data_IF_773997654313
#
_entry.id   IF_773997654313
#
_cell.length_a   1.000
_cell.length_b   1.000
_cell.length_c   1.000
_cell.angle_alpha   90.00
_cell.angle_beta   90.00
_cell.angle_gamma   90.00
#
_symmetry.space_group_name_H-M   'P 1'
#
loop_
_entity.id
_entity.type
_entity.pdbx_description
1 polymer ?
#
# COMPACT_ATOMS: atom_id res chain seq x y z
N UNK A 1 -15.57 -22.76 28.57
CA UNK A 1 -15.96 -22.87 27.27
C UNK A 1 -17.00 -23.43 27.52
N UNK A 2 -18.40 -23.29 26.30
CA UNK A 2 -19.44 -23.90 26.35
C UNK A 2 -19.34 -25.53 26.54
N UNK A 3 -19.67 -26.72 27.07
CA UNK A 3 -19.64 -27.90 26.92
C UNK A 3 -20.88 -28.58 25.69
N UNK A 4 -19.51 -29.58 25.13
CA UNK A 4 -20.09 -29.97 24.07
C UNK A 4 -21.41 -31.04 24.56
N UNK A 5 -22.53 -30.66 24.63
CA UNK A 5 -23.75 -31.68 24.86
C UNK A 5 -24.30 -32.61 23.59
N UNK A 6 -23.37 -33.58 23.73
CA UNK A 6 -24.18 -35.22 22.80
C UNK A 6 -23.16 -35.33 21.63
N UNK A 7 -22.30 -34.81 21.08
CA UNK A 7 -21.17 -35.29 20.51
C UNK A 7 -21.62 -34.48 19.08
N UNK A 8 -22.51 -33.56 18.91
CA UNK A 8 -22.95 -32.60 17.51
C UNK A 8 -21.95 -31.69 17.91
N UNK A 9 -21.60 -31.15 16.61
CA UNK A 9 -20.57 -29.77 16.61
C UNK A 9 -21.75 -28.61 16.95
N UNK A 10 -21.07 -28.27 18.22
CA UNK A 10 -21.92 -26.73 18.29
C UNK A 10 -21.82 -25.77 17.14
N UNK A 11 -22.85 -25.40 16.64
CA UNK A 11 -23.39 -24.59 15.38
C UNK A 11 -22.71 -23.05 16.05
N UNK A 12 -22.12 -22.41 15.46
CA UNK A 12 -21.78 -21.36 16.20
C UNK A 12 -22.88 -19.87 14.84
N UNK A 13 -23.69 -19.67 15.79
CA UNK A 13 -24.31 -18.69 14.87
C UNK A 13 -23.75 -17.58 13.84
N UNK A 14 -23.96 -17.20 12.61
CA UNK A 14 -22.94 -16.31 11.92
C UNK A 14 -22.47 -14.79 12.47
N UNK A 15 -23.30 -14.14 13.24
CA UNK A 15 -23.30 -12.97 14.16
C UNK A 15 -22.32 -13.13 14.92
N UNK A 16 -22.04 -14.17 15.92
CA UNK A 16 -21.53 -14.50 17.68
C UNK A 16 -20.27 -14.56 16.89
N UNK A 17 -20.17 -15.30 15.53
CA UNK A 17 -18.43 -15.40 15.08
C UNK A 17 -18.13 -14.19 14.83
N UNK A 18 -18.94 -13.00 13.58
CA UNK A 18 -18.12 -11.78 13.43
C UNK A 18 -18.39 -11.24 14.82
N UNK A 19 -18.83 -11.22 15.73
CA UNK A 19 -19.13 -10.53 17.06
C UNK A 19 -17.27 -10.55 17.45
N UNK A 20 -16.76 -12.70 17.36
CA UNK A 20 -16.05 -12.77 18.28
C UNK A 20 -14.49 -12.04 17.07
N UNK A 21 -14.41 -12.50 16.03
CA UNK A 21 -13.78 -12.01 15.12
C UNK A 21 -13.06 -10.62 15.40
N UNK A 22 -14.41 -9.29 15.63
CA UNK A 22 -14.54 -8.42 15.55
C UNK A 22 -13.61 -8.34 17.20
N UNK A 23 -14.01 -8.50 17.90
CA UNK A 23 -12.92 -8.51 19.39
C UNK A 23 -11.59 -9.03 19.41
N UNK A 24 -11.67 -10.12 18.53
CA UNK A 24 -10.00 -10.32 18.55
C UNK A 24 -9.23 -9.84 17.34
N UNK A 25 -10.42 -8.90 16.17
CA UNK A 25 -9.16 -8.25 15.54
C UNK A 25 -8.74 -6.71 16.48
N UNK A 26 -9.69 -6.15 16.94
CA UNK A 26 -9.57 -5.24 18.29
C UNK A 26 -8.49 -5.31 18.78
N UNK A 27 -8.30 -6.35 19.66
CA UNK A 27 -7.50 -6.62 20.33
C UNK A 27 -5.80 -7.25 20.01
N UNK A 28 -5.55 -7.43 19.21
CA UNK A 28 -4.46 -8.12 18.34
C UNK A 28 -3.98 -6.95 17.60
N UNK A 29 -5.03 -5.84 16.97
CA UNK A 29 -4.51 -4.89 16.09
C UNK A 29 -3.62 -4.45 16.53
N UNK A 30 -2.00 -3.97 16.34
CA UNK A 30 -0.73 -3.49 15.91
C UNK A 30 -1.24 -1.59 16.50
N UNK A 31 -1.21 -1.02 17.62
CA UNK A 31 -1.92 0.69 17.58
C UNK A 31 -0.58 1.08 16.36
N UNK A 32 -1.02 1.46 15.22
CA UNK A 32 0.08 2.52 14.69
C UNK A 32 0.11 4.03 15.16
N UNK A 33 1.07 5.02 14.88
CA UNK A 33 0.51 6.17 14.90
C UNK A 33 0.45 6.45 13.59
N UNK A 34 0.28 8.15 13.04
CA UNK A 34 0.35 8.44 12.01
C UNK A 34 1.70 8.18 11.45
N UNK A 35 2.53 8.97 11.95
CA UNK A 35 4.04 8.49 11.27
C UNK A 35 4.97 7.20 10.91
N UNK A 36 3.55 6.34 11.49
CA UNK A 36 4.64 4.36 11.70
C UNK A 36 3.59 3.95 10.58
N UNK A 37 4.20 3.10 10.29
CA UNK A 37 3.48 1.65 9.45
C UNK A 37 3.40 0.77 10.08
N UNK A 38 2.79 -0.58 9.90
CA UNK A 38 2.86 -1.74 10.55
C UNK A 38 3.38 -2.47 9.55
N UNK A 39 5.05 -3.03 9.96
CA UNK A 39 5.75 -3.95 9.29
C UNK A 39 5.55 -5.30 9.08
N UNK A 40 5.21 -6.30 8.00
CA UNK A 40 4.62 -7.25 7.70
C UNK A 40 6.12 -8.04 8.74
N UNK A 41 7.07 -8.03 7.98
CA UNK A 41 8.27 -8.68 8.89
C UNK A 41 8.55 -8.45 9.88
N UNK A 42 8.53 -7.40 10.20
CA UNK A 42 9.06 -7.42 12.06
C UNK A 42 7.35 -7.22 12.96
N UNK A 43 6.47 -7.58 11.98
CA UNK A 43 4.75 -7.64 13.03
C UNK A 43 4.70 -6.84 13.87
N UNK A 44 5.31 -4.98 13.14
CA UNK A 44 5.59 -4.02 14.62
C UNK A 44 4.98 -3.05 13.92
N UNK A 45 4.30 -1.87 14.42
CA UNK A 45 4.38 -0.59 14.38
C UNK A 45 6.32 0.11 13.69
N UNK A 46 6.45 0.45 12.84
CA UNK A 46 7.67 0.84 12.49
C UNK A 46 7.42 2.11 11.78
N UNK A 47 8.51 3.17 11.60
CA UNK A 47 8.90 4.23 11.12
C UNK A 47 8.92 3.56 9.74
N UNK A 48 8.84 5.19 8.78
CA UNK A 48 8.91 4.55 7.34
C UNK A 48 10.30 5.08 7.31
N UNK A 49 11.72 4.58 6.39
CA UNK A 49 12.71 5.42 5.99
C UNK A 49 12.75 6.42 5.56
N UNK A 50 13.62 7.01 5.91
CA UNK A 50 13.38 8.66 5.70
C UNK A 50 12.10 9.13 5.15
N UNK A 51 10.71 9.18 6.01
CA UNK A 51 9.49 9.33 5.63
C UNK A 51 9.51 9.69 4.04
N UNK A 52 10.09 8.81 3.72
CA UNK A 52 9.47 8.47 2.13
C UNK A 52 8.25 7.98 1.79
N UNK A 53 7.28 8.28 1.15
CA UNK A 53 6.02 7.29 0.67
C UNK A 53 5.83 7.63 -0.66
N UNK A 54 5.00 6.45 -1.01
CA UNK A 54 3.98 6.88 -2.36
C UNK A 54 2.77 6.89 -1.88
N UNK A 55 2.03 7.80 -2.46
CA UNK A 55 0.37 8.06 -2.20
C UNK A 55 0.00 7.69 -3.99
N UNK A 56 -0.79 6.47 -3.92
CA UNK A 56 -1.82 6.06 -4.66
C UNK A 56 -3.38 6.08 -4.08
N UNK A 57 -3.82 7.16 -5.21
CA UNK A 57 -5.22 7.44 -5.03
C UNK A 57 -5.98 6.18 -5.20
N UNK A 58 -6.86 5.73 -4.53
CA UNK A 58 -8.00 4.39 -5.29
C UNK A 58 -9.46 5.38 -5.04
N UNK A 59 -10.01 4.22 -5.50
CA UNK A 59 -11.65 5.06 -5.37
C UNK A 59 -12.26 5.84 -4.37
N UNK A 60 -11.84 4.77 -3.05
CA UNK A 60 -12.70 5.51 -1.88
C UNK A 60 -11.42 5.77 -0.72
N UNK A 61 -10.29 5.12 -1.18
CA UNK A 61 -9.07 5.07 0.06
C UNK A 61 -8.07 5.52 -0.67
N UNK A 62 -6.43 6.43 -0.03
CA UNK A 62 -5.19 6.56 -0.02
C UNK A 62 -4.82 5.03 0.28
N UNK A 63 -4.13 4.50 -0.91
CA UNK A 63 -3.02 3.56 -0.43
C UNK A 63 -1.70 4.18 -0.57
N UNK A 64 -1.45 3.95 0.74
CA UNK A 64 0.27 4.72 0.83
C UNK A 64 1.18 3.32 0.80
N UNK A 65 2.48 3.35 0.69
CA UNK A 65 3.93 2.72 0.08
C UNK A 65 4.99 3.19 1.26
N UNK A 66 5.27 2.54 1.94
CA UNK A 66 7.02 3.05 2.38
C UNK A 66 7.86 2.05 2.35
N UNK A 67 8.70 2.23 3.11
CA UNK A 67 10.13 1.35 3.41
C UNK A 67 10.55 1.11 5.19
N UNK A 68 10.55 -0.03 5.30
CA UNK A 68 10.71 -0.23 7.39
C UNK A 68 11.94 0.52 7.26
N UNK A 69 12.27 1.29 8.11
CA UNK A 69 13.31 1.99 8.72
C UNK A 69 14.40 0.72 9.24
N UNK A 70 14.06 -0.73 9.89
CA UNK A 70 14.61 -1.79 10.56
C UNK A 70 15.19 -2.68 9.26
N UNK A 71 13.69 -3.48 8.79
CA UNK A 71 14.24 -4.72 7.76
C UNK A 71 14.19 -4.25 6.73
N UNK A 72 14.25 -2.82 6.15
CA UNK A 72 13.85 -2.16 4.80
C UNK A 72 12.69 -2.89 3.82
N UNK A 73 11.74 -3.78 4.48
CA UNK A 73 11.09 -4.48 3.58
C UNK A 73 9.94 -3.48 3.44
N UNK A 74 9.26 -3.49 2.27
CA UNK A 74 7.86 -2.40 1.87
C UNK A 74 6.90 -2.96 2.60
N UNK A 75 6.06 -1.54 2.88
CA UNK A 75 4.98 -1.69 4.22
C UNK A 75 3.66 -1.17 3.13
N UNK A 76 2.82 -1.31 3.69
CA UNK A 76 1.49 -0.77 2.96
C UNK A 76 0.59 -0.23 4.19
N UNK A 77 0.00 0.63 4.29
CA UNK A 77 -1.39 0.95 4.61
C UNK A 77 -2.46 1.86 3.99
N UNK A 78 -3.58 1.86 4.56
CA UNK A 78 -4.80 2.73 3.88
C UNK A 78 -5.07 3.78 4.68
N UNK A 79 -5.42 4.87 4.24
CA UNK A 79 -5.72 6.43 4.80
C UNK A 79 -7.07 6.45 4.06
N UNK A 80 -8.02 7.50 4.78
CA UNK A 80 -8.82 8.51 4.51
C UNK A 80 -8.25 9.41 3.30
N UNK A 81 -9.28 9.83 2.26
CA UNK A 81 -8.80 11.02 1.28
C UNK A 81 -8.87 12.02 2.14
N UNK A 82 -9.68 12.42 2.87
CA UNK A 82 -9.24 13.49 4.36
C UNK A 82 -7.75 13.46 4.93
N UNK A 83 -6.94 12.59 5.12
CA UNK A 83 -5.82 12.48 5.26
C UNK A 83 -4.94 12.80 4.92
N UNK A 84 -5.14 13.07 3.30
CA UNK A 84 -3.99 13.71 2.28
C UNK A 84 -3.62 14.73 2.57
N UNK A 85 -3.84 16.04 3.06
CA UNK A 85 -3.37 16.96 3.68
C UNK A 85 -2.39 16.73 4.75
N UNK A 86 -2.45 15.92 5.49
CA UNK A 86 -1.85 14.99 6.67
C UNK A 86 -0.89 14.60 6.20
N UNK A 87 -1.11 13.50 5.15
CA UNK A 87 -0.04 12.89 4.62
C UNK A 87 1.32 13.62 3.98
N UNK A 88 1.13 14.68 3.39
CA UNK A 88 2.05 15.23 2.96
C UNK A 88 2.91 16.36 3.82
N UNK A 89 2.08 16.79 4.90
CA UNK A 89 2.84 17.32 6.24
C UNK A 89 4.34 16.43 6.94
N UNK A 90 3.48 15.20 6.79
CA UNK A 90 3.94 14.35 8.03
C UNK A 90 5.21 13.50 7.31
N UNK A 91 4.81 13.59 5.66
CA UNK A 91 5.77 12.74 4.88
C UNK A 91 6.31 13.16 3.83
N UNK A 92 7.60 13.03 3.31
CA UNK A 92 8.02 12.94 2.13
C UNK A 92 7.19 12.52 0.75
N UNK A 93 6.45 12.73 -0.16
CA UNK A 93 5.68 12.18 -1.32
C UNK A 93 6.98 12.05 -2.12
N UNK A 94 7.15 10.65 -2.61
CA UNK A 94 7.99 10.43 -3.64
C UNK A 94 7.11 10.00 -4.81
N UNK A 95 7.99 9.83 -5.97
CA UNK A 95 7.75 9.06 -7.02
C UNK A 95 8.39 7.53 -6.99
N UNK A 96 7.56 6.49 -7.59
CA UNK A 96 8.02 5.29 -7.90
C UNK A 96 9.10 4.92 -8.13
N UNK A 97 9.91 5.56 -8.16
CA UNK A 97 11.22 5.00 -8.59
C UNK A 97 12.10 5.20 -7.45
N UNK A 98 11.67 6.41 -6.69
CA UNK A 98 12.70 6.73 -5.80
C UNK A 98 12.39 5.86 -4.06
N UNK A 99 11.46 5.04 -4.12
CA UNK A 99 11.47 3.85 -2.54
C UNK A 99 13.28 3.28 -2.79
N UNK A 100 13.24 2.78 -3.33
CA UNK A 100 14.44 1.92 -3.61
C UNK A 100 16.12 2.38 -3.68
N UNK A 101 16.58 2.04 -2.87
CA UNK A 101 18.39 2.41 -2.57
C UNK A 101 19.26 1.72 -3.25
N UNK A 102 18.43 1.47 -4.40
CA UNK A 102 19.16 1.11 -5.66
C UNK A 102 19.84 1.53 -6.13
N UNK A 103 21.47 2.08 -6.36
CA UNK A 103 21.92 2.91 -7.09
C UNK A 103 21.97 2.23 -8.61
N UNK A 104 21.50 1.54 -8.65
CA UNK A 104 21.47 0.27 -10.05
C UNK A 104 20.50 -0.32 -10.33
N UNK A 105 19.91 0.08 -11.31
CA UNK A 105 18.63 -0.74 -12.07
C UNK A 105 19.43 -1.68 -12.50
N UNK A 106 18.69 -3.07 -11.63
CA UNK A 106 19.19 -4.61 -11.93
C UNK A 106 17.96 -4.64 -13.63
N UNK A 107 18.40 -4.56 -14.74
CA UNK A 107 18.31 -5.30 -15.09
C UNK A 107 16.82 -4.97 -16.33
N UNK A 108 16.83 -3.59 -17.72
CA UNK A 108 17.67 -4.62 -18.63
C UNK A 108 16.52 -5.91 -19.11
N UNK A 109 15.17 -5.41 -18.63
CA UNK A 109 14.37 -5.93 -19.80
C UNK A 109 14.33 -5.65 -21.32
N UNK A 110 14.69 -6.43 -22.46
CA UNK A 110 14.61 -5.60 -23.52
C UNK A 110 12.94 -6.06 -23.35
N UNK A 111 12.86 -4.70 -23.89
CA UNK A 111 11.24 -4.72 -24.57
C UNK A 111 11.50 -3.62 -25.57
N UNK A 112 11.75 -4.64 -26.75
CA UNK A 112 12.30 -3.55 -28.04
C UNK A 112 10.50 -2.73 -28.70
N UNK A 113 11.04 -1.44 -28.17
CA UNK A 113 10.32 -0.89 -28.77
C UNK A 113 10.01 -0.93 -30.06
N UNK A 114 8.82 -0.99 -30.63
CA UNK A 114 7.98 -1.28 -31.91
C UNK A 114 7.41 -0.11 -32.03
N UNK A 115 8.28 1.32 -31.55
CA UNK A 115 7.89 2.61 -31.85
C UNK A 115 7.59 2.80 -33.60
N UNK A 116 6.89 2.33 -34.16
CA UNK A 116 6.51 2.70 -35.86
C UNK A 116 5.67 4.58 -35.16
N UNK A 117 6.59 5.60 -35.46
CA UNK A 117 5.41 6.81 -35.67
C UNK A 117 4.28 6.76 -36.54
N UNK A 118 3.44 7.15 -36.13
CA UNK A 118 2.68 8.31 -37.09
C UNK A 118 2.36 9.63 -36.22
N UNK A 119 3.47 10.75 -36.02
CA UNK A 119 2.73 11.65 -35.54
C UNK A 119 1.97 12.65 -36.47
N UNK A 120 0.88 13.32 -36.44
CA UNK A 120 -0.35 13.75 -37.02
C UNK A 120 0.31 15.32 -37.91
N UNK A 121 -0.25 15.78 -38.69
CA UNK A 121 -0.85 17.30 -39.27
C UNK A 121 0.27 17.61 -40.05
N UNK A 122 -0.04 17.75 -41.17
CA UNK A 122 -0.91 19.08 -41.63
C UNK A 122 -0.03 20.16 -42.03
N UNK A 123 0.51 21.15 -42.87
CA UNK A 123 0.34 21.81 -43.78
C UNK A 123 1.31 22.02 -45.00
N UNK A 124 0.53 22.57 -45.86
CA UNK A 124 0.69 23.17 -47.11
C UNK A 124 1.41 23.49 -47.94
N UNK A 125 1.06 22.93 -49.51
CA UNK A 125 1.02 23.84 -50.19
C UNK A 125 2.01 24.44 -50.75
N UNK A 126 2.93 24.25 -51.57
CA UNK A 126 2.96 24.82 -52.99
C UNK A 126 3.97 24.01 -54.17
N UNK A 127 4.04 24.32 -55.45
CA UNK A 127 4.82 24.40 -56.36
C UNK A 127 5.52 23.08 -57.19
N UNK A 128 5.50 22.50 -58.29
CA UNK A 128 5.47 22.59 -59.26
C UNK A 128 4.97 21.62 -59.92
#
# INVERSE_FOLDING_TARGET
MPTIDNGKPVLIRGYDLIAYLRGQNTKYKCATEFDQLFCMKCQDARYVLQRKIIIEQATAVLRVSGQCRVCKSVMYQSYKKADLSRLHKTFRVVGVLELYDCEVPSDKTHIEASIENTINESDQLRLF
#
